data_IF_343154608937
#
_entry.id   IF_343154608937
#
_cell.length_a   1.000
_cell.length_b   1.000
_cell.length_c   1.000
_cell.angle_alpha   90.00
_cell.angle_beta   90.00
_cell.angle_gamma   90.00
#
_symmetry.space_group_name_H-M   'P 1'
#
loop_
_entity.id
_entity.type
_entity.pdbx_description
1 polymer ?
#
# COMPACT_ATOMS: atom_id res chain seq x y z
N UNK A 1 -18.52 -14.37 1.81
CA UNK A 1 -18.58 -13.46 2.58
C UNK A 1 -17.08 -13.66 2.85
N UNK A 2 -15.91 -12.93 3.84
CA UNK A 2 -14.54 -13.14 3.65
C UNK A 2 -14.59 -13.07 5.11
N UNK A 3 -14.34 -13.90 6.13
CA UNK A 3 -13.71 -13.82 7.40
C UNK A 3 -12.84 -12.39 7.72
N UNK A 4 -12.65 -11.29 8.42
CA UNK A 4 -12.08 -10.23 9.12
C UNK A 4 -11.55 -10.48 10.62
N UNK A 5 -10.56 -11.09 11.45
CA UNK A 5 -10.39 -10.93 12.54
C UNK A 5 -9.89 -9.57 13.15
N UNK A 6 -10.42 -8.92 14.35
CA UNK A 6 -9.83 -7.85 15.00
C UNK A 6 -9.93 -8.03 16.21
N UNK A 7 -8.81 -7.38 16.33
CA UNK A 7 -7.75 -7.60 17.62
C UNK A 7 -7.84 -6.03 18.25
N UNK A 8 -8.73 -5.36 19.39
CA UNK A 8 -8.58 -3.73 19.73
C UNK A 8 -7.23 -3.76 20.25
N UNK A 9 -7.01 -2.41 19.68
CA UNK A 9 -5.39 -1.62 20.05
C UNK A 9 -4.96 -2.11 22.25
N UNK A 10 -5.79 -2.25 22.82
CA UNK A 10 -5.87 -2.29 23.97
C UNK A 10 -5.63 -4.01 24.24
N UNK A 11 -5.40 -4.98 23.39
CA UNK A 11 -5.51 -6.58 23.39
C UNK A 11 -4.95 -6.95 22.58
N UNK A 12 -3.78 -6.23 21.94
CA UNK A 12 -2.53 -6.63 20.92
C UNK A 12 -1.91 -7.82 21.29
N UNK A 13 -1.72 -8.43 22.64
CA UNK A 13 -1.23 -9.25 23.11
C UNK A 13 -1.84 -11.10 22.65
N UNK A 14 -2.95 -10.69 22.11
CA UNK A 14 -3.63 -11.81 21.58
C UNK A 14 -3.70 -12.19 20.31
N UNK A 15 -2.67 -11.38 19.46
CA UNK A 15 -2.15 -11.52 18.08
C UNK A 15 -1.77 -13.03 18.00
N UNK A 16 -0.65 -13.40 18.66
CA UNK A 16 -0.04 -14.59 18.86
C UNK A 16 -1.87 -15.82 18.54
N UNK A 17 -2.02 -15.88 19.04
CA UNK A 17 -3.80 -16.63 19.23
C UNK A 17 -4.31 -16.66 18.13
N UNK A 18 -4.81 -15.47 17.80
CA UNK A 18 -5.34 -15.02 16.79
C UNK A 18 -4.73 -15.19 14.98
N UNK A 19 -3.56 -15.22 15.24
CA UNK A 19 -3.06 -16.17 14.23
C UNK A 19 -2.96 -17.33 13.53
N UNK A 20 -3.24 -18.06 14.88
CA UNK A 20 -2.98 -19.05 14.79
C UNK A 20 -4.65 -19.95 14.32
N UNK A 21 -5.82 -19.09 13.96
CA UNK A 21 -6.96 -19.43 14.09
C UNK A 21 -7.08 -19.71 12.53
N UNK A 22 -5.86 -18.76 11.94
CA UNK A 22 -6.12 -18.88 10.31
C UNK A 22 -5.63 -19.61 9.57
N UNK A 23 -5.11 -20.79 10.15
CA UNK A 23 -4.57 -22.18 9.68
C UNK A 23 -3.01 -22.34 8.95
N UNK A 24 -1.75 -21.66 9.99
CA UNK A 24 -0.64 -21.49 9.34
C UNK A 24 0.12 -22.35 9.24
N UNK A 25 -0.64 -23.55 9.46
CA UNK A 25 0.14 -24.72 8.61
C UNK A 25 0.56 -25.33 7.63
N UNK A 26 -0.81 -24.28 7.00
CA UNK A 26 -0.66 -24.39 5.11
C UNK A 26 0.40 -24.01 4.56
N UNK A 27 1.58 -23.29 5.19
CA UNK A 27 2.68 -22.40 4.98
C UNK A 27 3.74 -23.69 5.44
N UNK A 28 3.78 -24.70 6.04
CA UNK A 28 4.67 -25.76 6.98
C UNK A 28 5.97 -25.49 5.08
N UNK A 29 7.07 -25.46 5.83
CA UNK A 29 8.24 -25.76 4.66
C UNK A 29 8.31 -25.25 3.67
N UNK A 30 7.23 -24.28 3.82
CA UNK A 30 7.97 -22.76 2.54
C UNK A 30 8.99 -21.55 2.58
N UNK A 31 9.76 -21.40 1.93
CA UNK A 31 10.25 -20.34 2.16
C UNK A 31 9.50 -18.98 2.26
N UNK A 32 8.96 -18.34 3.37
CA UNK A 32 7.65 -17.30 3.16
C UNK A 32 8.44 -15.98 3.02
N UNK A 33 8.03 -15.23 1.85
CA UNK A 33 7.82 -13.70 1.81
C UNK A 33 7.15 -13.15 2.90
N UNK A 34 7.41 -12.61 4.21
CA UNK A 34 6.76 -11.60 5.18
C UNK A 34 6.53 -10.11 4.24
N UNK A 35 6.18 -9.84 3.53
CA UNK A 35 6.19 -8.55 2.86
C UNK A 35 5.62 -7.39 3.80
N UNK A 36 6.42 -6.38 3.89
CA UNK A 36 6.08 -5.19 4.46
C UNK A 36 7.22 -3.77 4.22
N UNK A 37 6.24 -2.87 4.77
CA UNK A 37 7.19 -1.47 4.88
C UNK A 37 7.81 -1.38 5.97
N UNK A 38 9.49 -1.34 6.09
CA UNK A 38 10.52 -1.24 7.22
C UNK A 38 10.61 0.01 7.35
N UNK A 39 10.05 1.17 6.92
CA UNK A 39 9.55 2.25 6.96
C UNK A 39 11.16 3.27 6.56
N UNK A 40 10.78 4.52 6.40
CA UNK A 40 12.26 5.21 5.74
C UNK A 40 13.08 5.79 6.85
N UNK A 41 14.18 5.85 6.34
CA UNK A 41 15.06 6.46 7.61
C UNK A 41 14.78 7.89 8.39
N UNK A 42 14.69 7.90 9.60
CA UNK A 42 14.22 8.57 10.31
C UNK A 42 12.91 8.61 10.52
N UNK A 43 12.03 8.09 9.77
CA UNK A 43 11.00 7.80 10.28
C UNK A 43 10.52 6.91 11.21
N UNK A 44 9.56 7.02 12.40
CA UNK A 44 9.41 6.48 13.39
C UNK A 44 7.49 5.88 14.00
N UNK A 45 7.26 5.73 12.32
CA UNK A 45 6.08 5.93 12.39
C UNK A 45 5.31 4.31 11.65
N UNK A 46 6.28 3.41 11.64
CA UNK A 46 5.74 2.44 10.65
C UNK A 46 5.74 1.23 11.86
N UNK A 47 5.57 -0.16 11.24
CA UNK A 47 5.19 -1.37 11.98
C UNK A 47 5.69 -1.66 12.89
N UNK A 48 5.61 -1.60 14.09
CA UNK A 48 6.60 -2.50 15.10
C UNK A 48 7.23 -3.61 14.91
N UNK A 49 8.49 -3.36 15.22
CA UNK A 49 8.92 -4.71 15.23
C UNK A 49 8.97 -5.77 15.86
N UNK A 50 8.23 -5.43 16.79
CA UNK A 50 7.56 -6.84 18.24
C UNK A 50 6.85 -6.77 16.99
N UNK A 51 5.67 -6.82 16.71
CA UNK A 51 4.45 -7.02 16.10
C UNK A 51 4.55 -7.97 15.05
N UNK A 52 5.65 -7.46 14.08
CA UNK A 52 6.42 -8.59 12.59
C UNK A 52 7.03 -9.40 13.30
N UNK A 53 8.12 -9.46 14.58
CA UNK A 53 8.27 -10.77 14.97
C UNK A 53 7.55 -11.65 15.77
N UNK A 54 6.39 -11.34 16.47
CA UNK A 54 5.35 -11.96 16.66
C UNK A 54 4.77 -13.08 15.57
N UNK A 55 4.19 -12.36 14.79
CA UNK A 55 3.97 -13.04 13.35
C UNK A 55 5.02 -13.49 12.87
N UNK A 56 6.29 -13.59 12.41
CA UNK A 56 7.33 -14.35 11.67
C UNK A 56 7.72 -15.65 13.24
N UNK A 57 7.72 -15.36 14.36
CA UNK A 57 7.34 -16.50 15.60
C UNK A 57 6.25 -17.62 15.39
N UNK A 58 5.13 -17.16 14.83
CA UNK A 58 3.64 -18.09 14.78
C UNK A 58 4.16 -18.58 13.44
N UNK A 59 4.35 -18.11 12.63
CA UNK A 59 4.77 -18.85 11.13
C UNK A 59 5.65 -19.81 11.41
N UNK A 60 6.83 -19.71 11.67
CA UNK A 60 7.82 -20.09 12.48
C UNK A 60 7.45 -21.44 12.92
N UNK A 61 6.71 -21.20 13.71
CA UNK A 61 6.46 -22.62 14.98
C UNK A 61 5.13 -23.20 14.34
N UNK A 62 4.49 -22.70 13.43
CA UNK A 62 3.70 -23.88 11.92
C UNK A 62 4.31 -24.51 10.83
N UNK A 63 6.14 -24.03 11.06
CA UNK A 63 7.03 -25.38 10.14
C UNK A 63 7.19 -24.08 9.28
N UNK A 64 7.07 -23.09 8.74
CA UNK A 64 7.32 -22.20 8.05
C UNK A 64 8.84 -21.79 7.70
N UNK A 65 9.50 -21.18 6.86
CA UNK A 65 10.74 -20.44 7.06
C UNK A 65 10.61 -19.11 6.43
N UNK A 66 10.08 -18.25 7.38
CA UNK A 66 9.78 -16.99 7.17
C UNK A 66 10.67 -15.78 6.88
N UNK A 67 10.67 -14.99 6.25
CA UNK A 67 11.80 -13.70 5.85
C UNK A 67 11.13 -12.31 5.82
N UNK A 68 11.77 -11.28 5.86
CA UNK A 68 11.34 -10.27 6.18
C UNK A 68 11.40 -9.64 4.71
N UNK A 69 10.77 -8.84 4.01
CA UNK A 69 10.92 -9.10 1.95
C UNK A 69 10.15 -7.01 1.87
N UNK A 70 10.59 -6.44 1.51
CA UNK A 70 10.59 -5.41 0.37
C UNK A 70 10.99 -4.89 -1.06
N UNK A 71 11.03 -4.04 -1.31
CA UNK A 71 11.41 -3.95 -2.90
C UNK A 71 11.81 -2.58 -2.84
N UNK A 72 12.98 -1.96 -3.56
CA UNK A 72 13.22 -0.87 -3.70
C UNK A 72 12.57 0.26 -4.09
N UNK A 73 12.05 1.89 -3.61
CA UNK A 73 11.19 3.04 -3.93
C UNK A 73 11.86 3.29 -5.66
N UNK A 74 10.92 3.85 -5.94
CA UNK A 74 11.03 4.37 -7.25
C UNK A 74 11.37 5.74 -7.24
N UNK A 75 12.43 6.47 -5.98
CA UNK A 75 12.78 8.01 -5.83
C UNK A 75 13.59 7.27 -5.19
N UNK A 76 14.86 8.51 -5.09
CA UNK A 76 16.05 8.86 -4.10
C UNK A 76 15.71 9.03 -2.64
N UNK A 77 16.64 8.19 -2.42
CA UNK A 77 15.94 8.39 -1.19
C UNK A 77 17.14 7.21 0.22
N UNK A 78 16.99 7.66 1.81
CA UNK A 78 17.08 6.65 2.23
C UNK A 78 17.21 5.37 2.23
N UNK A 79 16.88 4.51 0.85
CA UNK A 79 16.10 3.12 1.03
C UNK A 79 16.19 3.50 -1.06
N UNK A 80 17.11 3.68 -1.47
CA UNK A 80 17.29 3.55 -3.09
C UNK A 80 18.18 2.41 -3.62
N UNK A 81 19.25 2.04 -2.52
CA UNK A 81 19.96 1.21 -2.78
C UNK A 81 19.83 -0.26 -1.85
N UNK A 82 19.86 -1.59 -2.39
CA UNK A 82 19.69 -2.67 -1.35
C UNK A 82 20.64 -2.21 -0.23
N UNK A 83 21.98 -1.83 -0.21
CA UNK A 83 22.65 -1.71 0.79
C UNK A 83 22.05 -0.61 1.64
N UNK A 84 21.42 0.34 1.44
CA UNK A 84 20.70 1.52 2.17
C UNK A 84 20.14 0.97 2.75
N UNK A 85 19.28 0.38 2.00
CA UNK A 85 17.18 0.33 2.71
C UNK A 85 17.95 -0.60 3.53
N UNK A 86 19.02 -2.13 3.59
CA UNK A 86 19.23 -2.85 4.06
C UNK A 86 19.66 -1.98 5.77
N UNK A 87 20.25 -1.28 6.13
CA UNK A 87 21.10 0.07 6.98
C UNK A 87 20.19 0.37 7.48
N UNK A 88 18.68 1.30 7.31
CA UNK A 88 17.86 1.79 7.25
C UNK A 88 16.56 0.37 7.94
N UNK A 89 16.41 -0.32 7.70
CA UNK A 89 15.56 -1.77 7.94
C UNK A 89 16.41 -1.88 9.09
N UNK A 90 17.64 -2.50 9.25
CA UNK A 90 18.14 -2.48 10.46
C UNK A 90 18.45 -1.31 11.66
N UNK A 91 18.29 0.20 11.43
CA UNK A 91 18.48 1.09 11.87
C UNK A 91 16.76 1.00 12.96
N UNK A 92 15.72 0.75 11.93
CA UNK A 92 14.49 0.94 12.53
C UNK A 92 14.38 -0.38 13.04
N UNK A 93 15.08 -1.05 13.91
CA UNK A 93 15.24 -2.65 14.51
C UNK A 93 14.64 -3.91 13.93
N UNK A 94 14.41 -3.76 12.47
CA UNK A 94 14.06 -5.30 12.43
C UNK A 94 15.51 -6.08 12.06
N UNK A 95 16.45 -5.99 11.90
CA UNK A 95 17.86 -6.49 11.94
C UNK A 95 18.21 -7.67 13.44
N UNK A 96 17.30 -7.12 14.18
CA UNK A 96 17.50 -7.84 15.56
C UNK A 96 15.97 -9.50 15.68
N UNK A 97 15.61 -9.41 14.98
CA UNK A 97 14.32 -10.21 15.28
C UNK A 97 14.58 -11.52 14.90
N UNK A 98 15.80 -11.97 14.06
CA UNK A 98 16.57 -13.08 14.21
C UNK A 98 15.99 -13.74 12.42
N UNK A 99 15.58 -13.26 12.19
CA UNK A 99 15.12 -13.26 10.04
C UNK A 99 15.72 -12.77 9.27
N UNK A 100 15.93 -13.64 8.39
CA UNK A 100 16.78 -12.88 7.05
C UNK A 100 15.92 -11.58 6.87
N UNK A 101 16.19 -10.43 5.97
CA UNK A 101 15.83 -9.18 5.44
C UNK A 101 16.34 -9.14 4.20
N UNK A 102 15.15 -9.98 3.15
CA UNK A 102 15.96 -9.40 1.74
C UNK A 102 14.77 -8.40 1.27
N UNK A 103 15.80 -7.41 0.51
CA UNK A 103 15.37 -6.28 -0.27
C UNK A 103 15.47 -7.14 -2.33
N UNK A 104 14.59 -7.18 -2.44
CA UNK A 104 14.09 -7.51 -4.26
C UNK A 104 14.43 -6.25 -4.80
N UNK A 105 14.29 -6.32 -6.06
CA UNK A 105 14.28 -5.12 -6.63
C UNK A 105 14.23 -5.75 -8.32
N UNK A 106 15.14 -7.24 -8.37
CA UNK A 106 14.79 -7.83 -10.01
C UNK A 106 13.52 -8.61 -10.00
N UNK A 107 13.02 -8.67 -11.16
CA UNK A 107 11.70 -9.69 -11.08
C UNK A 107 11.30 -9.95 -12.44
N UNK A 108 9.96 -10.77 -12.50
CA UNK A 108 9.74 -10.96 -13.57
C UNK A 108 8.43 -10.43 -13.98
N UNK A 109 8.32 -10.32 -15.29
CA UNK A 109 7.50 -9.78 -16.19
C UNK A 109 5.40 -10.61 -16.19
N UNK A 110 4.83 -10.19 -15.14
CA UNK A 110 3.40 -10.75 -15.45
C UNK A 110 2.15 -10.05 -15.66
N UNK A 111 1.70 -10.72 -16.62
CA UNK A 111 0.59 -9.39 -17.69
C UNK A 111 -0.72 -9.56 -16.41
N UNK A 112 -1.23 -8.43 -16.17
CA UNK A 112 -2.46 -8.29 -15.78
C UNK A 112 -3.17 -7.05 -16.30
N UNK A 113 -4.38 -7.48 -16.87
CA UNK A 113 -5.37 -6.35 -17.25
C UNK A 113 -5.24 -5.05 -18.64
N UNK A 114 -4.29 -6.50 -19.13
CA UNK A 114 -3.07 -5.79 -20.46
C UNK A 114 -2.38 -4.75 -20.05
N UNK A 115 -1.67 -4.95 -18.87
CA UNK A 115 -0.39 -3.88 -18.25
C UNK A 115 0.65 -4.92 -18.04
N UNK A 116 1.99 -5.00 -18.11
CA UNK A 116 3.04 -5.87 -17.92
C UNK A 116 3.39 -5.36 -16.35
N UNK A 117 3.74 -6.27 -15.65
CA UNK A 117 4.14 -5.55 -14.31
C UNK A 117 5.20 -6.30 -13.53
N UNK A 118 6.70 -6.00 -13.44
CA UNK A 118 7.82 -6.57 -12.96
C UNK A 118 7.94 -6.77 -11.29
N UNK A 119 7.24 -8.30 -11.08
CA UNK A 119 7.03 -8.59 -9.70
C UNK A 119 8.53 -9.01 -9.43
N UNK A 120 8.35 -8.80 -8.52
CA UNK A 120 9.91 -9.45 -7.58
C UNK A 120 10.27 -10.51 -7.44
N UNK A 121 11.34 -11.59 -7.92
CA UNK A 121 11.99 -12.48 -7.86
C UNK A 121 11.54 -13.66 -6.71
N UNK A 122 11.63 -12.89 -5.70
CA UNK A 122 11.11 -13.70 -4.61
C UNK A 122 9.94 -13.80 -4.05
N UNK A 123 8.77 -12.58 -4.44
CA UNK A 123 7.49 -13.31 -4.35
C UNK A 123 7.11 -13.55 -5.89
N UNK A 124 7.09 -13.54 -6.83
CA UNK A 124 6.82 -14.09 -7.82
C UNK A 124 7.46 -15.74 -7.57
N UNK A 125 8.06 -16.27 -7.46
CA UNK A 125 8.86 -17.72 -7.21
C UNK A 125 7.96 -18.77 -5.58
N UNK A 126 7.41 -17.40 -4.87
CA UNK A 126 7.00 -18.21 -3.53
C UNK A 126 5.10 -18.77 -4.03
N UNK A 127 5.25 -19.45 -3.77
CA UNK A 127 3.80 -20.24 -3.64
C UNK A 127 2.26 -19.54 -2.53
N UNK A 128 3.11 -18.36 -1.71
CA UNK A 128 2.63 -18.17 -0.59
C UNK A 128 2.80 -17.04 -0.91
N UNK A 129 2.05 -15.97 -0.25
CA UNK A 129 2.65 -14.68 0.74
C UNK A 129 1.71 -13.80 1.90
N UNK A 130 2.36 -13.70 2.98
CA UNK A 130 1.93 -13.10 3.66
C UNK A 130 2.15 -11.16 3.50
N UNK A 131 1.33 -10.65 3.85
CA UNK A 131 1.48 -9.54 3.94
C UNK A 131 1.09 -8.86 5.29
N UNK A 132 2.51 -8.11 5.79
CA UNK A 132 2.15 -7.16 7.09
C UNK A 132 2.20 -5.67 7.02
N UNK A 133 1.18 -4.87 6.99
CA UNK A 133 1.09 -3.67 6.52
C UNK A 133 0.69 -2.37 7.80
N UNK A 134 1.11 -1.56 7.48
CA UNK A 134 0.55 -0.88 7.85
C UNK A 134 -0.59 0.22 7.77
N UNK A 135 -1.52 -0.29 7.96
CA UNK A 135 -2.90 1.04 8.15
C UNK A 135 -3.17 2.09 8.19
N UNK A 136 -2.84 2.96 7.46
CA UNK A 136 -3.07 4.88 7.51
C UNK A 136 -2.91 5.34 6.09
N UNK A 137 -3.02 6.80 6.66
CA UNK A 137 -3.68 7.57 5.22
C UNK A 137 -2.43 7.36 4.35
N UNK A 138 -3.09 7.95 3.27
CA UNK A 138 -2.48 8.26 1.86
C UNK A 138 -2.66 9.30 0.93
N UNK A 139 -2.05 10.27 0.44
CA UNK A 139 -1.84 11.45 -0.13
C UNK A 139 -2.58 11.19 -1.64
N UNK A 140 -2.38 9.64 -2.40
CA UNK A 140 -3.25 9.61 -3.73
C UNK A 140 -4.55 8.66 -3.45
N UNK A 141 -4.46 7.65 -2.49
CA UNK A 141 -5.11 6.50 -2.40
C UNK A 141 -6.11 6.65 -1.47
N UNK A 142 -5.76 8.14 -0.39
CA UNK A 142 -6.17 7.88 1.11
C UNK A 142 -6.00 7.15 1.91
N UNK A 143 -5.98 5.57 1.36
CA UNK A 143 -5.49 4.69 2.35
C UNK A 143 -4.56 3.87 1.89
N UNK A 144 -3.24 3.67 2.61
CA UNK A 144 -2.18 2.77 2.68
C UNK A 144 -2.71 1.43 3.37
N UNK A 145 -3.01 0.14 2.98
CA UNK A 145 -2.71 -1.13 3.84
C UNK A 145 -2.53 -2.11 2.74
N UNK A 146 -3.04 -3.07 2.89
CA UNK A 146 -2.82 -4.12 1.91
C UNK A 146 -2.52 -4.68 0.75
N UNK A 147 -3.59 -3.84 -0.14
CA UNK A 147 -3.78 -3.58 -1.65
C UNK A 147 -2.49 -3.28 -2.36
N UNK A 148 -2.06 -1.42 -1.42
CA UNK A 148 -1.07 -1.06 -2.10
C UNK A 148 0.28 -2.01 -1.42
N UNK A 149 0.15 -2.20 -0.53
CA UNK A 149 1.96 -3.06 0.31
C UNK A 149 1.93 -3.78 -0.92
N UNK A 150 1.23 -4.67 -1.75
CA UNK A 150 1.58 -5.55 -2.49
C UNK A 150 1.60 -4.77 -3.88
N UNK A 151 0.83 -3.89 -4.45
CA UNK A 151 0.64 -3.31 -5.96
C UNK A 151 1.39 -2.03 -6.17
N UNK A 152 2.48 -1.69 -4.96
CA UNK A 152 3.25 -1.02 -5.29
C UNK A 152 4.55 -2.11 -4.73
N UNK A 153 4.64 -2.44 -3.32
CA UNK A 153 5.68 -2.96 -2.29
C UNK A 153 6.16 -4.14 -3.43
N UNK A 154 5.32 -5.23 -3.94
CA UNK A 154 5.70 -6.08 -4.44
C UNK A 154 6.23 -5.97 -5.70
N UNK A 155 6.62 -5.05 -6.36
CA UNK A 155 7.50 -4.91 -7.71
C UNK A 155 8.26 -3.98 -8.10
N UNK A 156 9.41 -4.41 -8.73
CA UNK A 156 10.06 -3.73 -9.16
C UNK A 156 10.28 -1.73 -8.80
N UNK A 157 11.52 -1.48 -9.23
CA UNK A 157 11.32 0.63 -9.07
C UNK A 157 10.87 0.82 -10.35
N UNK A 158 10.90 0.34 -11.66
CA UNK A 158 10.70 0.28 -12.68
C UNK A 158 8.93 0.28 -12.59
N UNK A 159 8.34 -0.97 -12.06
CA UNK A 159 6.72 -1.15 -12.55
C UNK A 159 6.20 0.35 -11.67
N UNK A 160 6.87 0.58 -10.21
CA UNK A 160 6.41 1.53 -9.72
C UNK A 160 6.51 2.58 -10.44
N UNK A 161 7.40 2.81 -10.84
CA UNK A 161 7.38 3.81 -11.77
C UNK A 161 6.37 4.57 -12.56
N UNK A 162 6.52 2.92 -13.74
CA UNK A 162 5.33 2.92 -14.50
C UNK A 162 3.68 2.96 -13.71
N UNK A 163 3.84 2.92 -12.45
CA UNK A 163 2.22 3.19 -12.04
C UNK A 163 2.52 4.57 -11.85
N UNK A 164 3.21 5.36 -11.38
CA UNK A 164 2.83 6.75 -11.02
C UNK A 164 2.79 7.45 -12.35
N UNK A 165 3.88 6.80 -13.37
CA UNK A 165 3.85 7.76 -14.22
C UNK A 165 2.61 7.80 -15.46
N UNK A 166 1.98 6.56 -15.01
CA UNK A 166 0.72 5.84 -16.08
C UNK A 166 -0.71 6.92 -15.55
N UNK A 167 -0.59 7.23 -14.57
CA UNK A 167 -1.70 8.32 -14.00
C UNK A 167 -1.23 9.72 -14.45
N UNK A 168 -0.20 9.92 -15.02
CA UNK A 168 -0.17 11.25 -15.56
C UNK A 168 -1.22 12.00 -16.21
N UNK A 169 -1.57 12.93 -16.00
CA UNK A 169 -2.17 13.81 -17.25
C UNK A 169 -1.55 13.99 -18.37
N UNK A 170 -2.38 13.86 -20.14
CA UNK A 170 -2.14 14.31 -21.23
C UNK A 170 -3.54 15.12 -21.14
N UNK A 171 -3.17 16.38 -21.87
CA UNK A 171 -4.22 17.45 -22.55
C UNK A 171 -4.55 17.53 -23.86
N UNK A 172 -5.87 17.25 -23.96
CA UNK A 172 -6.48 17.74 -25.40
C UNK A 172 -6.58 19.53 -25.41
N UNK A 173 -5.62 20.07 -25.84
CA UNK A 173 -6.00 21.65 -26.23
C UNK A 173 -7.11 21.61 -26.67
N UNK A 174 -8.01 21.26 -28.08
CA UNK A 174 -8.85 21.77 -28.37
C UNK A 174 -10.25 21.49 -27.54
N UNK A 175 -9.82 20.94 -26.74
CA UNK A 175 -11.19 20.78 -25.19
C UNK A 175 -10.97 21.62 -24.73
N UNK A 176 -9.65 21.80 -23.84
CA UNK A 176 -9.51 23.02 -22.92
C UNK A 176 -9.73 24.44 -22.72
N UNK A 177 -10.68 24.81 -22.17
CA UNK A 177 -11.26 25.89 -21.64
C UNK A 177 -10.41 27.09 -20.52
N UNK A 178 -9.16 25.81 -20.42
CA UNK A 178 -8.47 26.49 -19.37
C UNK A 178 -9.24 27.58 -17.76
N UNK A 179 -9.76 26.52 -17.34
CA UNK A 179 -11.03 27.13 -16.37
C UNK A 179 -10.34 27.02 -15.11
N UNK A 180 -8.48 26.68 -14.84
CA UNK A 180 -7.99 26.19 -13.85
C UNK A 180 -8.74 25.15 -12.60
N UNK A 181 -9.55 24.38 -13.07
CA UNK A 181 -10.15 23.19 -11.98
C UNK A 181 -9.13 22.50 -11.96
N UNK A 182 -8.30 21.94 -12.87
CA UNK A 182 -7.37 20.88 -12.62
C UNK A 182 -6.08 21.46 -11.77
N UNK A 183 -5.92 22.89 -12.02
CA UNK A 183 -4.85 23.41 -11.10
C UNK A 183 -5.22 23.30 -9.41
N UNK A 184 -6.59 23.88 -9.10
CA UNK A 184 -6.93 23.40 -8.03
C UNK A 184 -7.46 21.97 -7.10
N UNK A 185 -7.43 21.26 -7.87
CA UNK A 185 -7.52 20.34 -7.40
C UNK A 185 -5.98 19.31 -7.27
N UNK A 186 -4.94 19.66 -7.47
CA UNK A 186 -3.89 19.41 -7.41
C UNK A 186 -3.24 18.94 -5.97
N UNK A 187 -2.75 18.11 -5.60
CA UNK A 187 -2.23 18.32 -4.67
C UNK A 187 -0.57 18.47 -4.31
N UNK A 188 -0.21 18.55 -5.43
CA UNK A 188 1.76 18.22 -5.11
C UNK A 188 2.01 19.51 -4.45
N UNK A 189 1.30 20.45 -4.46
CA UNK A 189 1.90 21.38 -3.48
C UNK A 189 1.98 21.12 -1.78
N UNK A 190 1.00 20.15 -1.43
CA UNK A 190 1.33 19.38 -0.16
C UNK A 190 2.73 18.43 0.10
N UNK A 191 2.95 18.08 -0.80
CA UNK A 191 4.23 16.40 -0.70
C UNK A 191 5.28 17.54 -1.66
N UNK A 192 5.48 18.59 -2.39
CA UNK A 192 6.68 18.57 -2.97
C UNK A 192 7.00 20.06 -2.41
N UNK A 193 5.95 20.71 -1.88
CA UNK A 193 5.85 22.44 -1.60
C UNK A 193 5.40 23.51 -3.06
N UNK A 194 5.43 22.50 -3.91
CA UNK A 194 5.36 23.52 -5.51
C UNK A 194 3.77 22.58 -6.15
N UNK A 195 3.07 23.51 -6.50
CA UNK A 195 1.55 22.70 -7.49
C UNK A 195 2.58 22.61 -8.61
N UNK A 196 2.53 20.90 -9.18
CA UNK A 196 2.92 20.58 -10.40
C UNK A 196 1.88 21.34 -11.87
N UNK A 197 0.42 21.12 -11.26
CA UNK A 197 0.18 21.57 -12.81
C UNK A 197 -0.62 23.25 -12.40
N UNK A 198 -0.29 24.01 -13.18
CA UNK A 198 -0.62 25.16 -13.76
C UNK A 198 -1.52 25.93 -14.54
N UNK A 199 -2.60 26.71 -14.95
CA UNK A 199 -3.20 27.49 -15.83
C UNK A 199 -3.27 28.81 -15.90
N UNK A 200 -2.37 29.28 -16.72
CA UNK A 200 -1.88 30.77 -16.24
C UNK A 200 -1.66 31.02 -17.85
N UNK A 201 -2.92 31.47 -18.55
CA UNK A 201 -2.92 31.92 -20.32
C UNK A 201 -2.63 30.79 -21.22
N UNK A 202 -2.16 29.32 -20.49
CA UNK A 202 -2.03 28.08 -21.18
C UNK A 202 -1.96 26.93 -20.05
N UNK A 203 -2.31 25.80 -20.40
CA UNK A 203 -2.21 24.44 -19.48
C UNK A 203 -0.59 24.07 -19.11
N UNK A 204 -0.01 24.26 -18.51
CA UNK A 204 1.14 23.81 -18.23
C UNK A 204 1.49 22.31 -16.99
N UNK A 205 2.15 21.43 -17.05
CA UNK A 205 2.60 20.92 -16.18
C UNK A 205 4.32 20.04 -15.80
N UNK A 206 4.59 19.99 -14.36
CA UNK A 206 5.86 19.49 -14.32
C UNK A 206 5.94 18.32 -13.97
N UNK A 207 5.71 16.85 -14.79
CA UNK A 207 5.98 16.03 -14.39
C UNK A 207 6.77 15.46 -13.11
N UNK A 208 8.12 16.06 -13.40
CA UNK A 208 8.78 15.46 -12.16
C UNK A 208 8.09 16.09 -10.73
N UNK A 209 7.11 17.24 -10.61
CA UNK A 209 6.67 16.86 -9.27
C UNK A 209 5.30 16.40 -9.61
N UNK A 210 4.63 15.89 -9.97
CA UNK A 210 3.33 15.14 -10.90
C UNK A 210 3.71 14.23 -9.91
N UNK A 211 2.24 13.65 -9.13
CA UNK A 211 2.41 12.35 -8.26
C UNK A 211 1.51 11.31 -9.02
N UNK A 212 1.39 11.87 -10.20
CA UNK A 212 -0.06 10.75 -11.07
C UNK A 212 -0.82 10.32 -10.54
N UNK A 213 -1.78 11.26 -9.58
CA UNK A 213 -2.70 10.88 -9.09
C UNK A 213 -3.62 10.85 -9.79
N UNK A 214 -4.09 11.62 -10.50
CA UNK A 214 -5.23 11.62 -11.68
C UNK A 214 -6.53 12.33 -11.06
N UNK A 215 -6.45 13.10 -10.11
CA UNK A 215 -7.61 14.06 -9.32
C UNK A 215 -8.12 15.20 -10.83
N UNK A 216 -6.94 15.54 -11.31
CA UNK A 216 -7.08 16.61 -12.63
C UNK A 216 -7.72 15.90 -13.56
N UNK A 217 -7.65 14.93 -14.05
CA UNK A 217 -8.40 13.40 -15.15
C UNK A 217 -9.78 13.57 -14.65
N UNK A 218 -9.98 13.15 -13.25
CA UNK A 218 -11.50 12.63 -12.66
C UNK A 218 -12.24 13.93 -12.64
N UNK A 219 -11.26 15.24 -12.55
CA UNK A 219 -12.09 16.00 -11.97
C UNK A 219 -12.22 17.71 -13.26
N UNK A 220 -12.12 16.84 -14.20
CA UNK A 220 -12.04 17.63 -15.65
C UNK A 220 -13.20 17.99 -16.01
N UNK A 221 -13.97 18.80 -15.95
CA UNK A 221 -15.49 19.57 -16.60
C UNK A 221 -16.01 19.27 -17.84
N UNK A 222 -14.74 19.74 -18.90
CA UNK A 222 -14.86 19.33 -20.53
C UNK A 222 -14.33 18.11 -20.49
N UNK A 223 -14.01 17.33 -20.18
CA UNK A 223 -13.03 15.57 -20.25
C UNK A 223 -11.43 15.93 -21.17
N UNK A 224 -11.19 17.10 -21.18
CA UNK A 224 -9.77 17.71 -21.71
C UNK A 224 -8.26 16.95 -21.22
N UNK A 225 -8.77 16.16 -20.09
CA UNK A 225 -7.52 15.57 -19.58
C UNK A 225 -7.73 13.65 -19.75
N UNK A 226 -6.74 13.23 -20.18
CA UNK A 226 -6.65 11.39 -20.03
C UNK A 226 -5.69 11.67 -19.86
N UNK A 227 -5.38 9.80 -18.84
CA UNK A 227 -4.45 9.56 -18.34
C UNK A 227 -3.30 8.92 -19.90
N UNK A 228 -1.77 8.82 -19.23
CA UNK A 228 -0.94 8.42 -19.82
C UNK A 228 -1.36 6.94 -20.22
N UNK A 229 -1.66 5.85 -19.18
CA UNK A 229 -1.63 4.58 -19.20
C UNK A 229 -2.96 4.16 -18.49
N UNK A 230 -3.30 5.11 -17.68
CA UNK A 230 -4.44 4.24 -16.97
C UNK A 230 -4.32 4.89 -15.56
N UNK A 231 -5.89 4.86 -14.96
CA UNK A 231 -5.99 5.69 -13.15
C UNK A 231 -5.19 4.66 -12.45
N UNK A 232 -4.18 5.46 -11.80
CA UNK A 232 -3.45 4.88 -10.45
C UNK A 232 -4.44 4.20 -9.86
N UNK A 233 -5.31 3.86 -9.14
CA UNK A 233 -5.97 3.28 -8.54
C UNK A 233 -6.07 1.57 -9.30
N UNK A 234 -6.42 1.86 -10.69
CA UNK A 234 -6.50 0.62 -11.71
C UNK A 234 -5.19 -0.03 -11.68
N UNK A 235 -4.32 1.20 -12.13
CA UNK A 235 -3.04 0.42 -12.19
C UNK A 235 -2.44 -0.31 -10.72
N UNK A 236 -2.59 0.33 -9.74
CA UNK A 236 -2.09 0.09 -9.05
C UNK A 236 -3.13 -1.98 -8.39
N UNK A 237 -4.28 -1.96 -8.09
CA UNK A 237 -5.01 -2.88 -8.07
C UNK A 237 -4.53 -4.25 -9.59
N UNK A 238 -4.11 -3.27 -10.56
CA UNK A 238 -3.24 -4.74 -11.50
C UNK A 238 -1.96 -4.52 -10.76
N UNK A 239 -1.61 -3.93 -10.27
CA UNK A 239 -0.29 -4.49 -9.70
C UNK A 239 -0.27 -5.19 -8.33
N UNK A 240 -1.40 -5.03 -7.84
CA UNK A 240 -1.46 -5.85 -6.65
C UNK A 240 -1.95 -7.51 -6.95
N UNK A 241 -3.18 -7.48 -8.49
CA UNK A 241 -3.12 -9.03 -9.38
C UNK A 241 -1.75 -9.62 -9.59
N UNK A 242 -1.22 -8.75 -9.95
CA UNK A 242 0.42 -9.83 -10.48
C UNK A 242 1.06 -9.91 -9.40
N UNK A 243 1.03 -9.31 -8.34
CA UNK A 243 1.53 -10.10 -6.70
C UNK A 243 1.23 -11.22 -6.41
N UNK A 244 -0.58 -11.34 -6.74
CA UNK A 244 -0.64 -11.92 -5.57
C UNK A 244 -1.46 -13.23 -6.22
N UNK A 245 -1.95 -13.10 -7.71
CA UNK A 245 -2.70 -14.47 -8.27
C UNK A 245 -1.98 -15.87 -8.14
N UNK A 246 -3.00 -16.30 -7.95
CA UNK A 246 -2.73 -17.72 -7.86
C UNK A 246 -1.66 -18.40 -6.32
N UNK A 247 -1.66 -17.17 -5.63
CA UNK A 247 -0.78 -17.55 -4.21
C UNK A 247 -2.20 -17.91 -2.62
N UNK A 248 -1.79 -18.27 -2.10
CA UNK A 248 -2.25 -18.33 -0.94
C UNK A 248 -1.79 -17.26 0.24
N UNK A 249 -2.52 -16.51 0.36
CA UNK A 249 -2.58 -15.20 1.12
C UNK A 249 -2.66 -15.17 2.86
N UNK A 250 -1.85 -14.77 3.75
CA UNK A 250 -2.56 -14.15 4.96
C UNK A 250 -1.94 -12.67 5.07
N UNK A 251 -3.10 -11.85 5.65
CA UNK A 251 -3.18 -10.05 5.28
C UNK A 251 -3.20 -9.97 7.09
N UNK A 252 -2.21 -8.88 7.30
CA UNK A 252 -2.39 -8.69 8.71
C UNK A 252 -1.94 -6.99 8.46
N UNK A 253 -3.25 -6.26 8.91
CA UNK A 253 -3.11 -4.67 8.76
C UNK A 253 -3.32 -4.49 10.06
N UNK A 254 -1.83 -3.32 10.41
CA UNK A 254 -1.70 -3.01 11.70
C UNK A 254 -2.44 -1.32 11.65
N UNK A 255 -3.51 -1.06 12.17
CA UNK A 255 -3.80 0.38 12.45
C UNK A 255 -3.51 0.89 13.84
N UNK A 256 -2.30 1.07 13.74
CA UNK A 256 -1.70 2.05 14.88
C UNK A 256 -1.02 2.81 14.87
N UNK A 257 -0.70 3.76 15.47
CA UNK A 257 -0.20 5.06 15.00
C UNK A 257 -0.23 5.67 13.33
N UNK A 258 -1.97 5.84 13.17
CA UNK A 258 -2.12 6.18 12.14
C UNK A 258 -1.93 7.22 11.81
N UNK A 259 -1.26 7.87 10.68
CA UNK A 259 -0.45 9.01 10.20
C UNK A 259 -0.95 8.99 9.15
N UNK A 260 -1.23 10.26 8.66
CA UNK A 260 -2.09 11.31 7.34
C UNK A 260 -0.68 10.85 6.53
N UNK A 261 0.54 10.53 6.45
CA UNK A 261 1.55 10.27 5.01
C UNK A 261 1.60 8.80 5.46
N UNK A 262 2.58 8.73 4.39
CA UNK A 262 2.74 7.05 4.09
C UNK A 262 4.74 7.23 4.79
N UNK A 263 4.14 5.86 5.43
CA UNK A 263 5.76 5.32 5.88
C UNK A 263 7.17 5.71 5.22
N UNK A 264 6.80 5.64 3.52
CA UNK A 264 7.81 6.03 2.77
C UNK A 264 8.29 7.78 2.94
N UNK A 265 7.82 9.25 3.57
CA UNK A 265 7.92 10.03 4.09
C UNK A 265 8.66 9.78 5.47
N UNK A 266 9.74 10.55 5.70
CA UNK A 266 10.75 10.83 6.54
C UNK A 266 9.75 11.48 8.01
N UNK A 267 8.56 12.67 7.67
CA UNK A 267 7.85 12.68 8.41
C UNK A 267 6.23 12.47 7.83
N UNK A 268 5.93 11.67 8.68
CA UNK A 268 4.46 10.92 8.28
C UNK A 268 3.30 11.35 9.06
N UNK A 269 3.64 12.72 9.92
CA UNK A 269 2.47 13.43 10.73
C UNK A 269 1.50 14.41 10.18
N UNK A 270 0.76 14.79 10.33
CA UNK A 270 0.12 14.13 11.85
C UNK A 270 -0.70 12.95 11.64
N UNK A 271 -0.84 12.51 13.10
CA UNK A 271 -1.62 10.87 13.40
C UNK A 271 -2.82 12.23 12.86
N UNK A 272 -3.98 11.01 12.74
CA UNK A 272 -5.32 11.20 12.19
C UNK A 272 -6.09 10.79 12.55
N UNK A 273 -5.89 9.46 13.40
CA UNK A 273 -6.73 8.36 14.16
C UNK A 273 -6.13 8.14 15.51
N UNK A 274 -6.81 8.03 16.65
CA UNK A 274 -6.27 7.28 17.53
C UNK A 274 -5.81 5.81 17.06
N UNK A 275 -5.18 4.92 18.03
CA UNK A 275 -4.70 3.39 17.24
C UNK A 275 -6.36 2.95 17.77
N UNK A 276 -6.79 1.96 16.38
CA UNK A 276 -7.65 1.15 16.35
C UNK A 276 -7.20 -0.34 16.93
N UNK A 277 -6.06 -0.67 16.09
CA UNK A 277 -6.17 -2.06 16.71
C UNK A 277 -5.12 -2.93 15.12
N UNK A 278 -5.33 -4.44 15.39
CA UNK A 278 -4.57 -5.36 14.03
C UNK A 278 -5.51 -6.08 13.36
N UNK A 279 -6.30 -6.00 12.40
CA UNK A 279 -6.59 -6.78 11.90
C UNK A 279 -5.95 -7.98 10.44
N UNK A 280 -6.76 -9.55 10.58
CA UNK A 280 -6.17 -10.26 10.30
C UNK A 280 -7.44 -10.91 8.84
N UNK A 281 -6.38 -11.17 7.76
CA UNK A 281 -7.87 -11.89 7.14
C UNK A 281 -6.81 -12.86 5.76
N UNK A 282 -7.64 -13.59 4.99
CA UNK A 282 -6.96 -14.34 3.97
C UNK A 282 -7.16 -13.23 2.48
N UNK A 283 -7.86 -12.14 2.47
CA UNK A 283 -8.76 -11.86 1.72
C UNK A 283 -7.91 -10.12 1.97
N UNK A 284 -7.39 -9.96 0.66
CA UNK A 284 -6.64 -8.71 0.74
C UNK A 284 -7.58 -7.48 0.82
N UNK A 285 -8.68 -7.68 0.08
CA UNK A 285 -9.74 -6.82 -0.44
C UNK A 285 -10.62 -6.57 1.12
N UNK A 286 -10.88 -7.50 1.68
CA UNK A 286 -12.30 -7.23 2.50
C UNK A 286 -11.45 -7.21 3.62
N UNK A 287 -9.63 -7.53 4.41
CA UNK A 287 -9.34 -6.76 5.32
C UNK A 287 -8.91 -5.18 5.07
N UNK A 288 -8.43 -4.54 3.53
CA UNK A 288 -8.52 -3.52 3.64
C UNK A 288 -9.68 -2.26 3.93
N UNK A 289 -10.93 -3.20 3.62
CA UNK A 289 -12.21 -2.75 3.67
C UNK A 289 -12.71 -2.50 5.18
N UNK A 290 -12.67 -3.51 5.96
CA UNK A 290 -12.66 -3.67 7.40
C UNK A 290 -11.61 -2.61 7.86
N UNK A 291 -10.65 -2.35 7.40
CA UNK A 291 -9.42 -1.19 8.18
C UNK A 291 -10.18 0.21 7.59
N UNK A 292 -10.60 0.56 6.90
CA UNK A 292 -11.56 1.68 6.31
C UNK A 292 -12.97 1.78 7.43
N UNK A 293 -13.67 0.89 7.75
CA UNK A 293 -14.57 1.23 8.37
C UNK A 293 -14.05 1.92 9.74
N UNK A 294 -13.29 0.54 10.20
CA UNK A 294 -13.10 0.98 11.77
C UNK A 294 -12.38 2.58 12.32
N UNK A 295 -11.32 2.82 11.06
CA UNK A 295 -10.80 3.44 11.24
C UNK A 295 -11.60 5.02 11.23
N UNK A 296 -12.40 5.08 9.92
CA UNK A 296 -13.69 5.84 9.49
C UNK A 296 -14.54 6.80 11.08
N UNK A 297 -15.05 5.29 11.37
CA UNK A 297 -15.66 5.44 12.72
C UNK A 297 -15.14 5.32 14.00
N UNK A 298 -13.95 4.84 14.11
CA UNK A 298 -12.70 5.57 15.07
C UNK A 298 -12.51 7.02 14.73
N UNK A 299 -12.56 7.76 13.98
CA UNK A 299 -12.26 9.08 13.38
C UNK A 299 -13.77 10.07 13.53
N UNK A 300 -15.24 9.23 13.50
CA UNK A 300 -16.16 9.69 13.28
C UNK A 300 -15.97 11.00 12.02
N UNK A 301 -15.23 10.55 11.05
CA UNK A 301 -15.14 11.29 9.73
C UNK A 301 -14.95 10.27 8.64
N UNK A 302 -14.77 10.59 7.40
CA UNK A 302 -14.54 9.70 6.65
C UNK A 302 -12.60 10.51 6.01
N UNK A 303 -12.30 9.09 5.09
CA UNK A 303 -10.99 9.64 4.65
C UNK A 303 -11.40 10.58 3.24
N UNK A 304 -12.24 10.41 2.64
CA UNK A 304 -12.83 11.75 1.68
C UNK A 304 -12.75 13.23 2.15
N UNK A 305 -13.33 13.26 3.64
CA UNK A 305 -13.05 14.49 4.36
C UNK A 305 -11.81 15.18 4.41
N UNK A 306 -10.51 13.98 4.56
CA UNK A 306 -9.61 14.39 5.06
C UNK A 306 -8.73 14.63 3.72
N UNK A 307 -8.49 14.08 2.78
CA UNK A 307 -8.00 13.32 1.37
C UNK A 307 -8.67 14.04 0.09
N UNK A 308 -9.98 14.66 0.32
CA UNK A 308 -10.82 14.34 -1.04
C UNK A 308 -10.52 13.28 -2.01
N UNK A 309 -10.33 12.24 -1.61
CA UNK A 309 -10.42 10.70 -2.45
C UNK A 309 -11.16 9.89 -1.60
N UNK A 310 -11.65 9.01 -2.11
CA UNK A 310 -12.13 8.02 -1.52
C UNK A 310 -11.24 6.56 -1.71
N UNK A 311 -11.02 6.38 -0.19
CA UNK A 311 -10.42 5.42 0.39
C UNK A 311 -10.44 4.01 -0.34
N UNK A 312 -12.03 3.43 -0.69
CA UNK A 312 -12.17 2.19 -1.76
C UNK A 312 -11.74 2.27 -2.75
N UNK A 313 -11.68 3.48 -3.74
CA UNK A 313 -11.41 3.69 -4.91
C UNK A 313 -10.81 2.37 -5.49
N UNK A 314 -9.27 1.89 -4.97
CA UNK A 314 -8.88 1.06 -5.72
C UNK A 314 -9.21 -0.51 -5.27
N UNK A 315 -9.77 -0.35 -4.34
CA UNK A 315 -10.41 -1.59 -3.59
C UNK A 315 -11.40 -2.13 -4.61
N UNK A 316 -12.57 -1.74 -5.13
CA UNK A 316 -13.14 -1.57 -5.76
C UNK A 316 -12.64 -2.47 -7.29
N UNK A 317 -11.70 -1.53 -7.65
CA UNK A 317 -10.99 -2.35 -8.98
C UNK A 317 -9.94 -3.51 -8.36
N UNK A 318 -9.36 -4.17 -7.21
CA UNK A 318 -9.53 -5.14 -6.90
C UNK A 318 -10.27 -6.38 -6.69
N UNK A 319 -11.43 -5.83 -6.23
CA UNK A 319 -12.42 -6.82 -6.65
C UNK A 319 -13.00 -7.11 -7.67
N UNK A 320 -13.45 -6.12 -8.53
CA UNK A 320 -13.46 -6.47 -10.00
C UNK A 320 -12.56 -7.23 -10.80
N UNK A 321 -11.75 -7.15 -10.31
CA UNK A 321 -10.48 -7.90 -10.76
C UNK A 321 -10.29 -9.28 -10.18
N UNK A 322 -11.35 -9.94 -9.26
CA UNK A 322 -11.00 -10.89 -8.46
C UNK A 322 -9.92 -11.37 -7.28
N UNK A 323 -9.20 -10.25 -7.01
CA UNK A 323 -8.54 -9.95 -5.58
C UNK A 323 -9.22 -10.67 -4.29
N UNK A 324 -10.55 -10.31 -4.20
CA UNK A 324 -11.67 -10.44 -2.55
C UNK A 324 -12.32 -9.69 -2.82
N UNK A 325 -13.02 -9.82 -1.78
CA UNK A 325 -14.45 -9.02 -1.53
C UNK A 325 -14.62 -7.96 -0.49
N UNK A 326 -15.63 -6.85 -1.06
CA UNK A 326 -15.52 -6.12 0.15
C UNK A 326 -17.04 -5.69 0.86
N UNK A 327 -17.16 -7.32 0.77
CA UNK A 327 -18.45 -7.68 1.95
C UNK A 327 -17.29 -8.80 2.92
N UNK A 328 -17.38 -8.44 4.43
CA UNK A 328 -16.68 -9.48 5.05
C UNK A 328 -17.23 -9.49 6.43
N UNK A 329 -16.79 -10.60 7.20
CA UNK A 329 -18.03 -10.57 8.67
C UNK A 329 -16.32 -10.31 9.48
N UNK A 330 -17.08 -9.29 10.34
CA UNK A 330 -16.01 -8.79 11.23
C UNK A 330 -16.36 -9.50 12.99
N UNK A 331 -15.28 -10.34 12.99
CA UNK A 331 -14.82 -11.19 14.12
C UNK A 331 -14.24 -10.43 15.17
N UNK A 332 -14.23 -9.92 16.33
CA UNK A 332 -13.34 -9.43 17.44
C UNK A 332 -13.09 -10.94 17.83
N UNK A 333 -11.32 -11.17 18.24
CA UNK A 333 -10.64 -11.36 18.65
C UNK A 333 -10.40 -10.96 20.04
N UNK A 334 -10.23 -11.57 21.60
CA UNK A 334 -10.20 -10.90 22.55
C UNK A 334 -9.40 -12.30 23.95
#
# INVERSE_FOLDING_TARGET
>A
VSEVAFIPADRIEALPRALRAFGLERFRGEDLPVKLHMGERGNRWYVSPRIVKSICDELSRAGARPFLFDTLPCYEGGRDTKEKYLETAIMNGFGGLGYPIVIGNDGVNVEAGGHSFEVAEELYRSKSAVGVSHAKGHVITALGATIKNFGMGGLSNRSKGYIHDGGKPVVDRGRCDLCGTCEALCPSEGAHGERALRVRGDWSIDYGACLGCGRCVRGCPRGALSYRAGDFNLLLALGAKACLMGKEGLYVNVALKITKYCDCAVDALPIICEDVGILISNDPVAIDAASVDLMEGKMGRSFAEIFGVDARAHLRFAEGLGLGSLDYELIEMG
#
